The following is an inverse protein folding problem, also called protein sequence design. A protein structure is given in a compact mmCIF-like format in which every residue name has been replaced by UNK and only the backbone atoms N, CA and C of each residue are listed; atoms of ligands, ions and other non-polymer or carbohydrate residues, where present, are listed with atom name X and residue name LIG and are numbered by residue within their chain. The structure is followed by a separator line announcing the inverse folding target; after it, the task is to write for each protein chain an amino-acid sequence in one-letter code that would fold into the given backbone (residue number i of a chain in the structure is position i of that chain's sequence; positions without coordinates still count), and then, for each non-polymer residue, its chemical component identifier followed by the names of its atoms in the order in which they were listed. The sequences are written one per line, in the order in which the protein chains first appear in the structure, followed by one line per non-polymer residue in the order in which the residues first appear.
data_IF_230882764297
#
_entry.id   IF_230882764297
#
_cell.length_a   1.000
_cell.length_b   1.000
_cell.length_c   1.000
_cell.angle_alpha   90.00
_cell.angle_beta   90.00
_cell.angle_gamma   90.00
#
_symmetry.space_group_name_H-M   'P 1'
#
loop_
_entity.id
_entity.type
_entity.pdbx_description
1 polymer ?
#
# COMPACT_ATOMS: atom_id res chain seq x y z
N UNK A 1 4.52 10.58 14.51
CA UNK A 1 3.63 11.01 13.40
C UNK A 1 4.03 11.69 12.49
N UNK A 2 3.81 11.52 10.97
CA UNK A 2 4.26 12.69 9.95
C UNK A 2 3.12 13.80 9.74
N UNK A 3 2.20 13.47 10.55
CA UNK A 3 0.99 14.29 10.31
C UNK A 3 1.30 15.76 11.24
N UNK A 4 1.46 15.36 12.33
CA UNK A 4 1.82 16.40 12.86
C UNK A 4 3.59 16.88 12.91
N UNK A 5 4.70 16.54 12.56
CA UNK A 5 5.82 16.44 11.71
C UNK A 5 5.44 18.00 10.51
N UNK A 6 4.56 17.46 9.81
CA UNK A 6 4.57 18.26 8.49
C UNK A 6 3.45 19.57 9.02
N UNK A 7 2.18 19.27 9.82
CA UNK A 7 1.43 20.95 10.15
C UNK A 7 2.94 21.57 11.28
N UNK A 8 3.68 21.15 12.27
CA UNK A 8 4.54 21.61 12.94
C UNK A 8 5.46 22.70 11.90
N UNK A 9 5.83 21.75 10.83
CA UNK A 9 7.05 22.24 9.46
C UNK A 9 6.46 23.46 8.82
N UNK A 10 5.28 23.38 8.12
CA UNK A 10 4.86 24.16 7.03
C UNK A 10 4.33 25.74 8.04
N UNK A 11 4.10 24.93 9.40
CA UNK A 11 3.25 26.46 10.03
C UNK A 11 4.18 27.36 10.39
N UNK A 12 5.39 26.47 10.85
CA UNK A 12 6.55 27.52 11.54
C UNK A 12 7.29 28.11 9.83
N UNK A 13 7.31 27.74 8.62
CA UNK A 13 8.00 28.20 7.77
C UNK A 13 7.03 29.29 6.89
N UNK A 14 5.51 29.21 7.16
CA UNK A 14 4.76 30.33 6.97
C UNK A 14 4.70 31.32 7.71
N UNK A 15 4.99 30.76 9.18
CA UNK A 15 5.09 31.92 10.21
C UNK A 15 6.63 32.62 10.20
N UNK A 16 7.82 32.15 9.35
CA UNK A 16 8.59 32.62 9.30
C UNK A 16 9.87 32.20 10.25
N UNK A 17 9.65 31.01 11.13
CA UNK A 17 10.00 30.63 12.72
C UNK A 17 10.64 29.38 12.32
N UNK A 18 10.51 28.92 10.99
CA UNK A 18 11.46 27.35 10.92
C UNK A 18 13.06 27.72 10.78
N UNK A 19 13.80 26.80 11.13
CA UNK A 19 15.07 27.03 11.61
C UNK A 19 15.75 26.09 9.96
N UNK A 20 16.53 26.41 9.23
CA UNK A 20 17.34 26.07 8.31
C UNK A 20 17.56 24.59 8.63
N UNK A 21 17.88 23.96 9.82
CA UNK A 21 18.14 22.99 10.53
C UNK A 21 17.08 22.16 10.58
N UNK A 22 15.60 22.21 9.98
CA UNK A 22 14.53 21.55 10.01
C UNK A 22 13.96 21.82 9.01
N UNK A 23 14.31 23.27 8.23
CA UNK A 23 13.31 23.10 6.94
C UNK A 23 14.92 23.09 5.22
N UNK A 24 15.17 22.53 5.04
CA UNK A 24 16.22 22.70 4.26
C UNK A 24 15.48 23.91 2.94
N UNK A 25 14.26 23.03 2.28
CA UNK A 25 13.18 23.36 0.82
C UNK A 25 13.23 25.01 1.45
N UNK A 26 12.84 25.80 2.25
CA UNK A 26 12.10 27.00 2.19
C UNK A 26 12.97 27.97 2.20
N UNK A 27 14.90 27.49 2.92
CA UNK A 27 15.82 28.73 3.26
C UNK A 27 16.55 28.17 1.88
N UNK A 28 16.75 27.25 1.43
CA UNK A 28 17.23 26.86 0.05
C UNK A 28 16.81 27.32 -1.27
N UNK A 29 15.51 27.36 -1.11
CA UNK A 29 14.90 27.95 -2.65
C UNK A 29 13.48 28.26 -2.07
N UNK A 30 13.50 29.46 -1.71
CA UNK A 30 12.10 29.99 -1.50
C UNK A 30 11.80 30.75 -2.79
N UNK A 31 10.31 30.36 -2.71
CA UNK A 31 9.16 30.55 -4.09
C UNK A 31 8.23 30.87 -3.56
N UNK A 32 7.20 31.49 -4.15
CA UNK A 32 5.58 31.88 -4.49
C UNK A 32 5.23 30.50 -4.27
N UNK A 33 5.80 29.71 -5.28
CA UNK A 33 4.84 28.04 -5.23
C UNK A 33 4.78 27.47 -4.19
N UNK A 34 6.22 27.41 -3.58
CA UNK A 34 6.71 26.90 -2.62
C UNK A 34 5.18 27.21 -1.53
N UNK A 35 5.33 28.56 -1.14
CA UNK A 35 4.13 29.03 -0.33
C UNK A 35 3.34 28.40 -0.31
N UNK A 36 2.31 29.16 -1.58
CA UNK A 36 1.51 28.21 -2.18
C UNK A 36 1.08 26.95 -1.71
N UNK A 37 1.99 26.02 -2.44
CA UNK A 37 1.65 24.38 -1.96
C UNK A 37 1.55 24.36 -0.49
N UNK A 38 2.48 25.31 0.26
CA UNK A 38 2.53 24.77 2.17
C UNK A 38 1.13 25.26 2.97
N UNK A 39 0.80 26.61 1.92
CA UNK A 39 -0.34 26.81 2.49
C UNK A 39 -1.85 26.21 2.07
N UNK A 40 -1.74 25.78 0.99
CA UNK A 40 -2.67 24.32 0.37
C UNK A 40 -2.44 23.46 1.43
N UNK A 41 -1.62 22.92 1.70
CA UNK A 41 -1.35 21.80 2.28
C UNK A 41 -1.13 21.85 3.93
N UNK A 42 -1.17 22.80 4.16
CA UNK A 42 -1.56 22.58 5.78
C UNK A 42 -3.06 22.96 5.91
N UNK A 43 -4.02 23.88 4.68
CA UNK A 43 -5.03 23.95 5.23
C UNK A 43 -5.87 22.61 4.65
N UNK A 44 -5.29 21.67 4.10
CA UNK A 44 -5.81 20.22 4.07
C UNK A 44 -5.61 19.65 4.94
N UNK A 45 -4.15 19.68 5.35
CA UNK A 45 -3.97 18.25 6.52
C UNK A 45 -5.03 18.75 7.82
N UNK A 46 -5.24 20.57 7.85
CA UNK A 46 -6.11 20.48 9.02
C UNK A 46 -7.41 20.42 9.11
N UNK A 47 -8.01 20.33 7.99
CA UNK A 47 -9.62 19.67 7.12
C UNK A 47 -9.15 18.52 7.57
N UNK A 48 -8.28 17.42 7.35
CA UNK A 48 -7.83 16.17 6.99
C UNK A 48 -8.83 15.32 8.74
N UNK A 49 -9.29 14.26 7.87
CA UNK A 49 -9.94 13.35 8.74
C UNK A 49 -8.66 12.22 8.72
N UNK A 50 -8.07 12.00 10.36
CA UNK A 50 -6.84 11.50 10.52
C UNK A 50 -6.88 9.77 10.75
N UNK A 51 -6.42 8.78 10.08
CA UNK A 51 -6.30 7.38 10.12
C UNK A 51 -4.58 7.45 10.35
N UNK A 52 -4.23 6.47 11.32
CA UNK A 52 -3.21 6.10 11.67
C UNK A 52 -3.15 4.52 11.68
N UNK A 53 -2.45 3.58 10.78
CA UNK A 53 -2.68 2.22 10.77
C UNK A 53 -1.37 2.07 11.64
N UNK A 54 -1.75 0.97 12.69
CA UNK A 54 -0.28 0.55 13.27
C UNK A 54 -0.25 -0.88 12.38
N UNK A 55 1.36 -1.30 12.06
CA UNK A 55 2.19 -1.81 11.66
C UNK A 55 0.75 -3.04 10.65
N UNK A 56 0.15 -3.85 11.53
CA UNK A 56 -0.83 -5.25 11.31
C UNK A 56 -2.47 -4.29 10.59
N UNK A 57 -2.43 -3.34 10.79
CA UNK A 57 -3.29 -2.73 10.27
C UNK A 57 -3.27 -2.33 8.48
N UNK A 58 -1.55 -1.74 8.71
CA UNK A 58 -0.93 -1.58 7.05
C UNK A 58 -0.91 -2.94 6.71
N UNK A 59 -0.71 -3.82 6.90
CA UNK A 59 -0.18 -5.34 6.75
C UNK A 59 -1.86 -6.04 5.98
N UNK A 60 -2.35 -6.15 7.09
CA UNK A 60 -3.65 -6.49 6.81
C UNK A 60 -3.88 -6.04 5.73
N UNK A 61 -4.57 -4.47 5.55
CA UNK A 61 -4.85 -3.52 4.05
C UNK A 61 -4.35 -3.84 2.80
N UNK A 62 -2.95 -4.01 3.51
CA UNK A 62 -2.16 -4.70 1.93
C UNK A 62 -2.10 -5.99 1.69
N UNK A 63 -2.89 -6.94 2.22
CA UNK A 63 -3.12 -8.40 1.77
C UNK A 63 -4.43 -7.95 1.14
N UNK A 64 -5.40 -7.61 1.09
CA UNK A 64 -6.23 -7.12 0.25
C UNK A 64 -5.55 -6.58 -1.18
N UNK A 65 -4.75 -5.75 -1.49
CA UNK A 65 -3.95 -5.37 -2.69
C UNK A 65 -3.69 -6.51 -3.09
N UNK A 66 -2.81 -8.01 -2.21
CA UNK A 66 -2.41 -8.87 -3.08
C UNK A 66 -4.08 -9.63 -3.99
N UNK A 67 -4.80 -9.54 -3.05
CA UNK A 67 -6.18 -10.71 -3.04
C UNK A 67 -6.42 -9.51 -4.89
N UNK A 68 -6.74 -8.69 -4.60
CA UNK A 68 -7.78 -7.38 -6.01
C UNK A 68 -6.68 -7.47 -7.01
N UNK A 69 -5.22 -7.55 -7.43
CA UNK A 69 -4.00 -7.80 -7.68
C UNK A 69 -5.00 -8.68 -9.12
N UNK A 70 -4.57 -9.86 -7.84
CA UNK A 70 -4.34 -11.57 -8.77
C UNK A 70 -5.81 -11.53 -9.10
N UNK A 71 -6.87 -11.24 -8.41
CA UNK A 71 -8.12 -11.13 -8.91
C UNK A 71 -8.69 -9.98 -10.73
N UNK A 72 -7.89 -8.64 -10.38
CA UNK A 72 -7.80 -7.83 -11.84
C UNK A 72 -6.64 -8.51 -12.89
N UNK A 73 -5.77 -9.30 -12.27
CA UNK A 73 -4.85 -10.03 -13.24
C UNK A 73 -5.65 -11.11 -14.16
N UNK A 74 -6.76 -11.78 -13.12
CA UNK A 74 -7.62 -12.57 -13.71
C UNK A 74 -8.81 -11.97 -14.84
N UNK A 75 -9.19 -10.91 -14.24
CA UNK A 75 -10.39 -10.14 -15.23
C UNK A 75 -9.87 -9.38 -16.27
N UNK A 76 -8.88 -8.81 -16.20
CA UNK A 76 -8.39 -7.82 -16.96
C UNK A 76 -8.70 -6.09 -16.51
N UNK A 77 -9.37 -6.22 -15.15
CA UNK A 77 -9.48 -5.00 -15.44
C UNK A 77 -8.68 -4.21 -14.00
N UNK A 78 -8.55 -2.79 -14.32
CA UNK A 78 -7.49 -2.41 -13.33
C UNK A 78 -7.63 -2.54 -12.22
N UNK A 79 -6.81 -2.88 -11.20
CA UNK A 79 -7.26 -2.71 -9.35
C UNK A 79 -7.69 -1.92 -8.79
N UNK A 80 -7.23 -0.65 -9.45
CA UNK A 80 -7.86 0.51 -8.90
C UNK A 80 -9.14 0.88 -9.50
N UNK A 81 -9.83 0.48 -10.59
CA UNK A 81 -10.88 0.70 -10.84
C UNK A 81 -12.18 0.06 -9.90
N UNK A 82 -11.45 -1.16 -9.69
CA UNK A 82 -12.24 -2.76 -8.38
C UNK A 82 -12.49 -1.61 -6.88
N UNK A 83 -11.28 -0.59 -6.72
CA UNK A 83 -11.78 0.49 -5.64
C UNK A 83 -12.35 1.75 -5.70
N UNK A 84 -12.32 2.23 -6.97
CA UNK A 84 -13.35 3.55 -7.54
C UNK A 84 -14.33 3.68 -7.03
N UNK A 85 -15.03 2.51 -6.77
CA UNK A 85 -16.89 2.79 -5.93
C UNK A 85 -16.77 2.97 -4.11
N UNK A 86 -15.39 2.57 -3.63
CA UNK A 86 -15.40 3.21 -2.34
C UNK A 86 -15.14 5.06 -1.97
N UNK A 87 -16.31 5.14 -1.05
CA UNK A 87 -16.04 6.77 -0.62
C UNK A 87 -15.46 6.61 0.03
N UNK A 88 -14.84 8.11 0.23
CA UNK A 88 -14.00 8.87 0.87
C UNK A 88 -14.92 8.76 2.01
N UNK A 89 -14.55 8.89 3.26
CA UNK A 89 -14.76 9.38 5.23
C UNK A 89 -15.10 10.65 4.95
N UNK A 90 -14.66 11.41 4.18
CA UNK A 90 -14.73 12.91 3.92
C UNK A 90 -13.71 13.54 2.98
N UNK A 91 -14.23 14.76 2.93
CA UNK A 91 -13.77 15.36 1.96
C UNK A 91 -12.13 15.57 1.92
N UNK A 92 -11.75 15.28 2.71
CA UNK A 92 -10.05 15.91 3.16
C UNK A 92 -9.71 14.83 4.14
N UNK A 93 -8.88 13.62 3.37
CA UNK A 93 -8.63 12.65 4.61
C UNK A 93 -6.79 11.95 4.08
N UNK A 94 -6.50 12.18 5.74
CA UNK A 94 -4.91 11.86 6.04
C UNK A 94 -4.70 10.38 6.55
N UNK A 95 -4.14 9.27 5.68
CA UNK A 95 -3.76 8.14 6.15
C UNK A 95 -2.41 8.17 6.21
N UNK A 96 -1.59 7.54 7.29
CA UNK A 96 0.04 7.16 7.62
C UNK A 96 -0.03 5.67 8.39
N UNK A 97 1.23 5.69 7.63
CA UNK A 97 1.36 3.72 8.80
C UNK A 97 2.77 3.98 8.05
N UNK A 98 3.72 3.29 9.07
CA UNK A 98 4.87 2.75 8.60
C UNK A 98 5.69 1.74 8.11
N UNK A 99 6.07 2.45 6.64
CA UNK A 99 6.43 1.92 5.48
C UNK A 99 7.85 0.73 5.90
N UNK A 100 8.39 1.07 6.77
CA UNK A 100 9.89 -0.10 6.75
C UNK A 100 8.89 -1.54 7.69
N UNK A 101 7.81 -1.42 8.68
CA UNK A 101 7.30 -2.39 8.96
C UNK A 101 6.61 -3.17 8.17
N UNK A 102 5.88 -2.18 7.15
CA UNK A 102 5.32 -3.17 6.29
C UNK A 102 6.07 -3.67 4.81
N UNK A 103 7.24 -2.83 4.57
CA UNK A 103 8.29 -3.92 3.79
C UNK A 103 8.35 -5.19 4.27
N UNK A 104 8.90 -5.01 5.65
CA UNK A 104 9.27 -6.41 6.49
C UNK A 104 8.01 -7.28 6.38
N UNK A 105 6.79 -6.92 6.52
CA UNK A 105 5.79 -7.56 6.46
C UNK A 105 5.45 -8.23 4.96
N UNK A 106 5.72 -7.37 4.05
CA UNK A 106 5.61 -7.86 2.48
C UNK A 106 6.95 -8.60 2.27
N UNK A 107 7.84 -8.43 2.63
CA UNK A 107 8.88 -9.45 2.34
C UNK A 107 8.72 -11.08 3.10
N UNK A 108 8.10 -10.83 4.51
CA UNK A 108 8.15 -12.59 4.99
C UNK A 108 6.69 -12.98 4.42
N UNK A 109 6.06 -12.45 4.11
CA UNK A 109 4.83 -13.33 3.27
C UNK A 109 4.90 -13.21 2.01
N UNK A 110 6.50 -13.12 1.27
CA UNK A 110 6.77 -13.29 -0.33
C UNK A 110 5.98 -12.87 -1.22
N UNK A 111 5.37 -11.25 -0.59
CA UNK A 111 4.78 -10.51 -1.54
C UNK A 111 5.31 -10.26 -3.06
N UNK A 112 4.83 -10.41 -4.05
CA UNK A 112 5.51 -10.71 -5.26
C UNK A 112 6.20 -9.20 -5.72
N UNK A 113 6.07 -7.91 -4.99
CA UNK A 113 6.29 -6.53 -5.15
C UNK A 113 7.91 -6.81 -4.08
N UNK A 114 8.33 -7.78 -3.52
CA UNK A 114 9.76 -8.16 -2.67
C UNK A 114 10.37 -9.23 -3.27
N UNK A 115 9.27 -9.63 -4.41
CA UNK A 115 10.10 -11.53 -4.70
C UNK A 115 11.38 -10.99 -4.94
N UNK A 116 11.94 -9.90 -5.15
CA UNK A 116 13.85 -10.04 -6.14
C UNK A 116 14.64 -9.26 -4.80
N UNK A 117 14.11 -8.79 -4.14
CA UNK A 117 14.64 -8.11 -3.06
C UNK A 117 15.45 -9.00 -1.88
N UNK A 118 16.77 -8.40 -2.01
CA UNK A 118 17.30 -9.47 -0.45
C UNK A 118 17.86 -8.21 1.24
N UNK A 119 16.11 -8.99 1.37
CA UNK A 119 16.08 -8.21 2.70
C UNK A 119 15.34 -6.94 2.81
N UNK A 120 14.20 -6.31 2.27
CA UNK A 120 13.84 -5.09 1.95
C UNK A 120 13.71 -4.71 3.22
N UNK A 121 14.04 -3.34 3.38
CA UNK A 121 13.69 -2.02 4.95
C UNK A 121 12.61 -1.44 4.27
N UNK A 122 11.50 -1.08 4.19
CA UNK A 122 11.21 0.22 4.32
C UNK A 122 11.52 1.36 4.57
N UNK A 123 11.18 2.48 3.95
CA UNK A 123 11.91 3.66 3.95
C UNK A 123 11.57 4.86 4.66
N UNK A 124 10.48 4.80 6.14
CA UNK A 124 10.52 5.05 6.73
C UNK A 124 8.61 5.23 7.29
N UNK A 125 8.01 6.44 7.49
CA UNK A 125 6.72 6.70 7.59
C UNK A 125 6.82 7.37 6.57
N UNK A 126 5.09 6.92 5.99
CA UNK A 126 3.92 7.40 4.96
C UNK A 126 3.32 8.13 5.25
N UNK A 127 2.90 9.20 4.55
CA UNK A 127 1.64 9.78 4.67
C UNK A 127 0.80 9.95 3.50
N UNK A 128 -0.60 9.47 3.16
CA UNK A 128 -1.24 9.84 2.41
C UNK A 128 -2.31 11.16 2.55
N UNK A 129 -1.99 12.10 2.06
CA UNK A 129 -3.33 13.15 1.81
C UNK A 129 -4.20 13.10 0.41
N UNK A 130 -5.28 13.12 0.64
CA UNK A 130 -6.32 12.72 0.01
C UNK A 130 -7.20 13.65 -0.18
N UNK A 131 -7.35 14.59 -0.78
CA UNK A 131 -8.25 15.82 -1.29
C UNK A 131 -9.39 15.62 -2.16
N UNK A 132 -10.20 15.92 -1.97
CA UNK A 132 -11.52 15.93 -2.36
C UNK A 132 -12.64 16.99 -3.09
N UNK A 133 -11.40 17.84 -2.20
CA UNK A 133 -12.79 19.46 -2.40
C UNK A 133 -12.51 20.30 -3.74
N UNK A 134 -11.63 19.34 -4.66
CA UNK A 134 -11.92 20.12 -6.09
C UNK A 134 -12.68 18.80 -7.00
N UNK A 135 -14.04 19.81 -7.38
CA UNK A 135 -14.93 19.43 -8.27
C UNK A 135 -14.68 18.53 -9.82
N UNK A 136 -13.28 19.02 -10.10
CA UNK A 136 -12.75 18.41 -11.52
C UNK A 136 -11.68 17.24 -11.05
N UNK A 137 -10.93 16.74 -10.28
CA UNK A 137 -10.45 16.17 -9.69
C UNK A 137 -9.83 16.04 -8.07
N UNK A 138 -9.99 14.79 -8.08
CA UNK A 138 -9.12 14.03 -6.15
C UNK A 138 -7.60 14.43 -6.26
N UNK A 139 -7.16 15.29 -5.76
CA UNK A 139 -5.42 15.52 -5.50
C UNK A 139 -5.05 14.08 -4.87
N UNK A 140 -4.25 13.66 -4.68
CA UNK A 140 -3.47 12.30 -3.92
C UNK A 140 -1.73 12.99 -3.80
N UNK A 141 -1.64 13.29 -2.30
CA UNK A 141 -0.23 13.53 -2.46
C UNK A 141 0.54 12.35 -1.55
N UNK A 142 1.20 11.94 -1.97
CA UNK A 142 2.00 11.29 -0.66
C UNK A 142 3.19 11.99 -0.03
N UNK A 143 3.28 12.14 1.31
CA UNK A 143 4.28 12.29 1.98
C UNK A 143 5.31 10.95 2.33
N UNK A 144 6.90 11.46 2.71
CA UNK A 144 7.37 10.52 3.38
C UNK A 144 8.50 10.92 4.16
N UNK A 145 8.92 10.44 5.41
CA UNK A 145 10.09 10.69 6.38
C UNK A 145 10.91 9.39 6.37
N UNK A 146 11.91 9.64 5.77
CA UNK A 146 12.88 7.93 5.89
C UNK A 146 13.13 8.73 7.36
N UNK A 147 13.65 7.66 7.84
CA UNK A 147 14.21 6.67 8.84
C UNK A 147 15.50 7.90 9.24
N UNK A 148 15.67 8.83 10.13
CA UNK A 148 16.41 9.65 10.61
C UNK A 148 16.68 10.85 9.59
N UNK A 149 15.66 11.02 8.61
CA UNK A 149 15.78 11.95 7.74
C UNK A 149 15.03 12.90 8.09
N UNK A 150 14.85 14.19 7.75
CA UNK A 150 13.60 14.96 7.46
C UNK A 150 12.64 14.93 6.47
N UNK A 151 11.75 15.82 7.22
CA UNK A 151 10.58 15.93 6.30
C UNK A 151 11.00 16.60 5.01
N UNK A 152 11.00 15.84 3.35
CA UNK A 152 11.14 16.78 2.47
C UNK A 152 9.68 17.03 1.86
N UNK A 153 9.11 18.21 0.63
CA UNK A 153 7.88 18.21 -0.13
C UNK A 153 8.04 17.67 -0.92
N UNK A 154 6.72 16.74 -1.67
CA UNK A 154 6.20 15.85 -2.55
C UNK A 154 6.77 16.55 -3.66
N UNK A 155 7.45 15.85 -4.71
CA UNK A 155 8.20 15.70 -6.02
C UNK A 155 7.13 15.93 -6.80
N UNK A 156 5.69 15.19 -6.75
CA UNK A 156 4.72 15.43 -7.54
C UNK A 156 3.28 15.35 -7.02
N UNK A 157 2.16 15.21 -7.17
CA UNK A 157 1.15 15.06 -6.74
C UNK A 157 0.46 13.89 -7.88
N UNK A 158 -0.54 13.14 -7.54
CA UNK A 158 -1.61 12.59 -8.51
C UNK A 158 -3.02 13.29 -8.51
N UNK A 159 -3.41 13.09 -9.71
CA UNK A 159 -4.67 14.07 -10.06
C UNK A 159 -5.60 13.31 -10.73
N UNK A 160 -6.78 12.43 -10.04
CA UNK A 160 -7.44 11.76 -10.79
C UNK A 160 -8.82 12.31 -11.04
N UNK A 161 -9.11 12.18 -12.52
CA UNK A 161 -10.08 13.17 -13.06
C UNK A 161 -11.41 12.72 -13.13
N UNK A 162 -12.32 13.58 -12.98
CA UNK A 162 -13.51 12.85 -12.95
C UNK A 162 -14.05 12.97 -14.37
N UNK A 163 -14.61 12.13 -14.24
CA UNK A 163 -15.49 11.97 -16.11
C UNK A 163 -16.56 12.84 -15.93
N UNK A 164 -17.10 13.30 -16.98
CA UNK A 164 -18.33 14.14 -16.99
C UNK A 164 -19.19 13.54 -16.23
N UNK A 165 -19.87 13.01 -15.88
CA UNK A 165 -20.68 12.29 -14.87
C UNK A 165 -20.90 12.44 -13.17
N UNK A 166 -19.21 12.62 -13.40
CA UNK A 166 -18.53 13.23 -12.08
C UNK A 166 -17.84 12.04 -11.21
N UNK A 167 -18.01 11.13 -11.67
CA UNK A 167 -17.14 10.32 -11.60
C UNK A 167 -15.67 9.96 -11.29
N UNK A 168 -14.63 9.67 -10.34
CA UNK A 168 -13.62 8.96 -10.68
C UNK A 168 -13.07 8.51 -11.80
N UNK A 169 -11.64 8.82 -12.49
CA UNK A 169 -11.41 8.11 -13.41
C UNK A 169 -10.18 7.61 -13.36
N UNK A 170 -9.96 6.71 -13.01
CA UNK A 170 -8.71 6.13 -12.64
C UNK A 170 -8.06 5.73 -13.61
N UNK A 171 -8.15 5.37 -14.99
CA UNK A 171 -7.77 5.07 -15.83
C UNK A 171 -6.88 6.68 -16.32
N UNK A 172 -7.72 7.95 -16.02
CA UNK A 172 -7.15 8.90 -16.00
C UNK A 172 -6.33 9.68 -15.11
N UNK A 173 -5.05 9.45 -14.80
CA UNK A 173 -4.30 10.11 -13.55
C UNK A 173 -3.03 11.00 -14.77
N UNK A 174 -3.45 11.84 -14.12
CA UNK A 174 -2.36 13.33 -14.25
C UNK A 174 -1.49 13.47 -12.87
N UNK A 175 0.17 13.48 -13.80
CA UNK A 175 1.23 13.73 -12.34
C UNK A 175 1.92 15.55 -12.48
N UNK A 176 1.12 15.83 -11.54
CA UNK A 176 1.34 17.29 -10.96
C UNK A 176 2.71 17.29 -10.56
N UNK A 177 3.50 17.78 -11.06
CA UNK A 177 5.13 18.31 -10.55
C UNK A 177 4.78 19.56 -9.82
N UNK A 178 6.15 19.19 -8.61
CA UNK A 178 6.10 20.04 -7.74
C UNK A 178 7.21 21.13 -7.82
N UNK A 179 6.85 22.21 -8.44
CA UNK A 179 7.81 23.24 -9.46
C UNK A 179 8.52 23.82 -8.62
N UNK A 180 8.12 24.11 -7.34
CA UNK A 180 9.46 24.64 -6.24
C UNK A 180 10.61 23.19 -5.61
N UNK A 181 9.97 22.04 -6.03
CA UNK A 181 10.62 20.56 -5.05
C UNK A 181 11.86 20.46 -7.28
N UNK A 182 11.17 20.76 -7.72
CA UNK A 182 11.82 20.48 -9.07
C UNK A 182 13.27 21.72 -8.95
N UNK A 183 12.51 22.82 -8.67
CA UNK A 183 13.74 24.08 -8.54
C UNK A 183 14.64 23.33 -7.34
N UNK A 184 14.78 22.78 -6.36
CA UNK A 184 15.25 22.70 -5.25
C UNK A 184 16.16 21.19 -5.84
N UNK A 185 15.91 20.45 -6.31
CA UNK A 185 16.58 19.17 -6.86
C UNK A 185 17.41 19.56 -7.65
N UNK A 186 17.57 21.10 -8.85
CA UNK A 186 17.87 21.29 -9.90
C UNK A 186 19.30 21.95 -9.06
N UNK A 187 18.62 22.95 -8.05
CA UNK A 187 20.13 23.46 -7.29
C UNK A 187 20.63 22.72 -6.83
N UNK A 188 20.42 21.74 -6.05
CA UNK A 188 20.98 20.49 -4.94
C UNK A 188 22.01 19.81 -6.72
N UNK A 189 22.10 19.42 -7.52
CA UNK A 189 23.07 19.48 -8.25
C UNK A 189 21.83 17.88 -9.27
N UNK A 190 20.61 17.69 -9.45
CA UNK A 190 19.94 16.44 -10.03
C UNK A 190 19.84 17.02 -11.37
N UNK A 191 20.29 16.31 -12.50
CA UNK A 191 19.98 16.04 -13.69
C UNK A 191 18.41 16.40 -13.96
N UNK A 192 17.90 16.34 -14.91
CA UNK A 192 16.60 16.19 -15.44
C UNK A 192 16.42 14.93 -15.54
N UNK A 193 17.10 14.22 -15.96
CA UNK A 193 17.04 12.16 -16.04
C UNK A 193 16.81 11.66 -14.42
N UNK A 194 17.66 12.68 -13.61
CA UNK A 194 17.45 12.16 -12.28
C UNK A 194 15.92 12.24 -11.46
N UNK A 195 15.50 13.44 -11.94
CA UNK A 195 14.00 14.45 -11.83
C UNK A 195 13.32 13.21 -12.44
N UNK A 196 13.24 13.30 -13.28
CA UNK A 196 12.15 12.17 -14.10
C UNK A 196 12.08 11.13 -12.99
N UNK A 197 13.44 10.33 -13.33
CA UNK A 197 13.50 8.81 -12.45
C UNK A 197 12.92 8.83 -11.20
N UNK A 198 13.06 9.89 -10.05
CA UNK A 198 12.53 10.62 -8.82
C UNK A 198 10.67 10.17 -9.25
N UNK A 199 10.47 11.42 -10.00
CA UNK A 199 9.28 10.91 -10.41
C UNK A 199 8.16 9.67 -10.88
N UNK A 200 9.13 9.27 -11.89
CA UNK A 200 8.78 8.00 -11.82
C UNK A 200 8.33 7.18 -10.90
N UNK A 201 9.52 7.28 -9.98
CA UNK A 201 8.87 5.85 -8.76
C UNK A 201 8.08 6.73 -7.83
N UNK A 202 8.10 7.67 -7.15
CA UNK A 202 7.02 8.31 -6.92
C UNK A 202 5.51 7.98 -6.83
N UNK A 203 5.20 8.07 -8.37
CA UNK A 203 4.26 7.80 -8.94
C UNK A 203 3.92 6.41 -8.60
N UNK A 204 4.66 5.54 -9.06
CA UNK A 204 4.76 4.10 -9.15
C UNK A 204 4.42 3.80 -7.39
N UNK A 205 5.43 4.38 -6.71
CA UNK A 205 5.20 4.35 -5.14
C UNK A 205 3.66 4.49 -4.56
N UNK A 206 3.46 6.03 -5.23
CA UNK A 206 2.09 6.24 -4.46
C UNK A 206 0.70 5.58 -5.12
N UNK A 207 0.79 5.43 -6.46
CA UNK A 207 -0.37 4.23 -7.07
C UNK A 207 -0.21 3.41 -6.50
N UNK A 208 0.74 2.50 -6.13
CA UNK A 208 0.60 0.99 -5.69
C UNK A 208 0.42 1.41 -4.07
N UNK A 209 1.08 1.55 -3.19
CA UNK A 209 0.34 2.16 -1.83
C UNK A 209 -1.14 2.73 -1.80
N UNK A 210 -1.20 3.34 -2.45
CA UNK A 210 -2.48 4.25 -2.34
C UNK A 210 -3.83 2.90 -2.19
N UNK A 211 -3.56 2.10 -2.41
CA UNK A 211 -4.54 0.65 -2.21
C UNK A 211 -5.33 0.76 -1.10
N UNK A 212 -4.00 0.73 0.19
CA UNK A 212 -3.55 0.72 1.44
C UNK A 212 -5.01 1.62 2.06
N UNK A 213 -4.60 2.91 1.41
CA UNK A 213 -5.77 3.87 2.32
C UNK A 213 -7.30 3.65 1.59
N UNK A 214 -7.62 3.35 0.58
CA UNK A 214 -9.10 2.85 0.16
C UNK A 214 -9.52 1.42 0.60
N UNK A 215 -8.41 0.82 0.95
CA UNK A 215 -8.89 -0.90 1.40
C UNK A 215 -9.51 -0.27 3.54
N UNK A 216 -8.28 0.35 3.84
CA UNK A 216 -9.09 1.04 4.76
C UNK A 216 -10.33 1.47 5.07
N UNK A 217 -10.70 2.34 3.60
CA UNK A 217 -11.81 2.56 3.76
C UNK A 217 -13.28 1.87 3.67
N UNK A 218 -13.36 0.66 2.56
CA UNK A 218 -13.98 0.10 2.23
C UNK A 218 -14.28 -0.97 3.92
N UNK A 219 -13.07 -1.08 4.68
CA UNK A 219 -13.26 -1.77 5.98
C UNK A 219 -14.01 -1.17 6.82
N UNK A 220 -13.72 0.03 7.02
CA UNK A 220 -14.64 1.14 7.84
C UNK A 220 -16.29 1.20 7.61
N UNK A 221 -16.80 0.91 6.34
CA UNK A 221 -17.90 0.79 6.10
C UNK A 221 -18.49 -0.04 6.85
N UNK A 222 -18.00 -1.49 7.17
CA UNK A 222 -18.07 -2.60 7.95
C UNK A 222 -17.42 -3.33 8.57
N UNK A 223 -16.88 -2.40 10.06
CA UNK A 223 -16.00 -2.61 10.60
C UNK A 223 -16.31 -4.27 10.94
N UNK A 224 -16.82 -4.71 11.46
CA UNK A 224 -17.53 -6.28 11.94
C UNK A 224 -16.63 -7.22 10.84
N UNK A 225 -16.91 -7.13 9.57
CA UNK A 225 -16.88 -7.65 8.37
C UNK A 225 -15.34 -7.56 8.16
N UNK A 226 -14.98 -6.01 8.28
CA UNK A 226 -13.49 -5.55 7.97
C UNK A 226 -12.52 -5.84 9.18
N UNK A 227 -12.74 -6.45 10.02
CA UNK A 227 -11.67 -6.86 11.05
C UNK A 227 -10.84 -5.78 11.61
N UNK A 228 -11.73 -4.92 11.55
CA UNK A 228 -10.55 -3.43 12.03
C UNK A 228 -11.30 -2.76 13.39
N UNK A 229 -10.79 -2.66 13.89
CA UNK A 229 -10.65 -1.61 15.24
C UNK A 229 -10.21 0.05 15.43
N UNK A 230 -11.44 0.68 14.69
CA UNK A 230 -10.93 2.18 15.13
C UNK A 230 -11.31 2.40 16.79
N UNK A 231 -9.91 3.09 16.94
CA UNK A 231 -9.95 3.77 18.43
C UNK A 231 -9.22 5.43 18.28
N UNK A 232 -10.48 5.72 18.78
CA UNK A 232 -10.39 7.64 19.00
C UNK A 232 -9.07 7.76 20.00
N UNK A 233 -8.12 8.60 19.34
CA UNK A 233 -7.11 9.23 20.43
C UNK A 233 -6.89 11.26 20.26
N UNK A 234 -6.90 11.71 21.25
CA UNK A 234 -5.67 12.99 21.49
C UNK A 234 -4.82 13.25 20.04
N UNK A 235 -5.40 14.05 19.14
CA UNK A 235 -4.01 13.98 17.87
C UNK A 235 -3.28 15.34 18.85
N UNK A 236 -3.20 16.68 20.27
CA UNK A 236 -2.38 17.52 20.28
C UNK A 236 -3.12 17.35 21.60
N UNK A 237 -1.60 17.40 22.67
CA UNK A 237 -2.31 16.95 24.08
C UNK A 237 -2.96 18.56 24.91
N UNK A 238 -3.74 18.45 25.58
CA UNK A 238 -4.16 20.08 26.31
C UNK A 238 -2.80 20.50 26.44
N UNK A 239 -1.53 20.26 26.85
CA UNK A 239 -0.09 20.62 27.20
C UNK A 239 -0.27 21.62 25.86
N UNK A 240 0.48 20.43 25.07
CA UNK A 240 0.75 21.29 23.19
C UNK A 240 -0.25 22.56 22.97
N UNK A 241 -1.55 22.21 23.15
CA UNK A 241 -2.67 23.24 22.68
C UNK A 241 -2.82 24.30 23.52
N UNK A 242 -2.16 24.62 25.05
CA UNK A 242 -1.85 25.82 26.10
C UNK A 242 -0.36 26.02 25.46
N UNK A 243 0.60 25.14 25.71
CA UNK A 243 1.52 25.82 24.50
C UNK A 243 2.05 26.30 23.39
N UNK A 244 0.91 25.99 22.47
CA UNK A 244 0.43 26.46 20.84
C UNK A 244 -0.34 28.02 21.25
N UNK A 245 -0.93 27.77 22.00
CA UNK A 245 -2.04 29.41 22.59
C UNK A 245 -1.04 30.44 23.06
N UNK A 246 0.11 29.94 23.76
CA UNK A 246 1.29 30.81 24.81
C UNK A 246 1.77 31.83 23.48
N UNK A 247 2.55 30.88 22.05
CA UNK A 247 3.38 31.20 21.29
C UNK A 247 2.89 31.58 19.66
N UNK A 248 1.81 31.53 19.90
CA UNK A 248 0.64 32.43 18.87
C UNK A 248 1.52 31.05 17.52
N UNK A 249 1.05 29.68 18.06
CA UNK A 249 1.13 28.46 16.90
C UNK A 249 -0.15 28.72 16.50
N UNK A 250 -1.07 29.15 15.51
CA UNK A 250 -2.39 29.13 15.48
C UNK A 250 -2.34 28.14 14.43
N UNK A 251 -1.12 27.24 14.13
CA UNK A 251 -1.23 26.41 12.75
C UNK A 251 -1.53 24.33 13.72
N UNK A 252 -0.95 24.85 14.87
CA UNK A 252 -1.14 23.76 16.00
C UNK A 252 -2.50 23.20 16.46
N UNK A 253 -3.39 24.57 17.03
CA UNK A 253 -4.78 24.82 17.19
C UNK A 253 -5.48 24.70 16.14
N UNK A 254 -5.39 25.05 14.84
CA UNK A 254 -6.23 24.56 14.04
C UNK A 254 -6.15 23.13 13.52
N UNK A 255 -5.31 22.38 13.79
CA UNK A 255 -5.30 20.57 13.60
C UNK A 255 -6.41 20.29 14.04
N UNK A 256 -6.86 18.84 13.73
CA UNK A 256 -7.71 18.00 13.76
C UNK A 256 -7.53 17.56 15.78
N UNK A 257 -8.40 17.75 16.38
CA UNK A 257 -8.08 17.56 17.73
C UNK A 257 -8.26 16.17 18.18
N UNK A 258 -8.76 15.40 17.12
CA UNK A 258 -7.86 13.65 17.87
C UNK A 258 -7.96 13.14 16.23
N UNK A 259 -7.87 11.86 15.94
CA UNK A 259 -7.56 11.05 15.11
C UNK A 259 -7.86 9.60 15.75
N UNK A 260 -8.42 8.92 14.32
CA UNK A 260 -8.49 7.55 14.73
C UNK A 260 -6.87 6.41 14.38
N UNK A 261 -6.85 5.81 15.86
CA UNK A 261 -5.62 4.61 15.34
C UNK A 261 -6.48 3.22 14.97
N UNK A 262 -5.85 2.94 13.91
CA UNK A 262 -6.67 1.45 13.18
C UNK A 262 -5.80 0.24 13.75
N UNK A 263 -6.24 -0.77 14.10
CA UNK A 263 -6.00 -1.99 14.67
C UNK A 263 -6.13 -2.94 13.85
N UNK A 264 -6.19 -4.07 13.81
CA UNK A 264 -6.78 -5.40 13.74
C UNK A 264 -7.15 -5.88 15.01
N UNK A 265 -8.72 -6.06 14.73
CA UNK A 265 -9.08 -6.88 15.36
C UNK A 265 -9.53 -8.97 15.38
N UNK A 266 -9.97 -9.85 16.26
CA UNK A 266 -9.69 -11.22 16.42
C UNK A 266 -10.04 -11.39 14.53
N UNK A 267 -10.85 -11.46 13.94
CA UNK A 267 -10.61 -11.74 12.85
C UNK A 267 -9.86 -11.41 12.06
N UNK A 268 -9.31 -10.58 11.89
CA UNK A 268 -8.46 -10.15 10.52
C UNK A 268 -7.17 -10.73 11.40
N UNK A 269 -6.99 -10.88 12.62
CA UNK A 269 -5.80 -11.71 13.00
C UNK A 269 -5.84 -13.00 12.93
N UNK A 270 -6.92 -13.87 13.36
CA UNK A 270 -7.40 -14.81 12.79
C UNK A 270 -7.01 -14.98 11.23
N UNK A 271 -7.81 -14.29 10.55
CA UNK A 271 -6.85 -14.22 8.93
C UNK A 271 -5.79 -14.38 8.71
N UNK A 272 -4.96 -13.70 8.62
CA UNK A 272 -3.86 -13.20 8.85
C UNK A 272 -2.77 -14.38 9.16
N UNK A 273 -2.94 -14.81 10.53
CA UNK A 273 -2.24 -16.71 11.24
C UNK A 273 -2.43 -17.44 10.00
N UNK A 274 -3.96 -17.75 9.47
CA UNK A 274 -4.32 -18.38 8.46
C UNK A 274 -3.32 -18.55 7.04
N UNK A 275 -3.55 -17.46 6.49
CA UNK A 275 -2.75 -17.05 5.27
C UNK A 275 -1.16 -17.33 5.38
N UNK A 276 -0.59 -16.83 6.81
CA UNK A 276 0.98 -17.79 7.04
C UNK A 276 0.86 -18.73 6.98
N UNK A 277 0.03 -19.56 7.51
CA UNK A 277 0.27 -21.07 8.04
C UNK A 277 0.04 -21.23 6.19
N UNK A 278 -1.12 -21.18 5.68
CA UNK A 278 -0.56 -21.32 4.38
C UNK A 278 0.15 -21.42 3.48
N UNK A 279 1.02 -20.34 3.99
CA UNK A 279 2.49 -19.82 2.73
C UNK A 279 3.46 -20.89 3.59
N UNK A 280 3.46 -20.96 4.63
CA UNK A 280 4.42 -22.23 5.32
C UNK A 280 4.41 -23.66 4.55
N UNK A 281 3.07 -23.94 4.87
CA UNK A 281 2.68 -25.16 4.03
C UNK A 281 3.23 -24.81 2.57
N UNK A 282 3.46 -24.24 1.97
CA UNK A 282 3.25 -24.15 0.27
C UNK A 282 4.91 -23.81 0.94
N UNK A 283 5.70 -23.51 1.70
CA UNK A 283 7.03 -23.06 1.08
C UNK A 283 7.72 -24.70 1.36
N UNK A 284 7.55 -25.37 2.69
CA UNK A 284 7.41 -26.68 3.26
C UNK A 284 7.50 -27.48 1.77
N UNK A 285 6.50 -27.55 1.08
CA UNK A 285 5.73 -28.59 -0.23
C UNK A 285 7.12 -28.21 -1.68
N UNK A 286 7.22 -26.77 -1.14
CA UNK A 286 8.58 -26.63 -2.25
C UNK A 286 9.86 -26.72 -2.04
N UNK A 287 9.95 -26.27 -0.68
CA UNK A 287 11.57 -26.99 -0.12
C UNK A 287 11.47 -28.19 -0.73
N UNK A 288 10.40 -28.70 0.15
CA UNK A 288 10.27 -30.56 0.22
C UNK A 288 9.96 -30.89 -1.30
N UNK A 289 11.05 -30.74 -2.21
CA UNK A 289 10.81 -32.03 -4.05
C UNK A 289 11.57 -33.15 -3.20
N UNK A 290 10.25 -34.04 -2.67
CA UNK A 290 10.06 -35.54 -2.48
C UNK A 290 10.36 -35.76 -3.88
N UNK A 291 11.74 -36.75 -4.35
CA UNK A 291 11.94 -37.22 -5.43
C UNK A 291 10.85 -38.11 -5.84
N UNK A 292 10.38 -38.51 -7.15
CA UNK A 292 9.32 -39.05 -7.99
C UNK A 292 9.55 -40.32 -7.10
N UNK A 293 7.85 -40.20 -6.13
CA UNK A 293 7.79 -42.00 -5.16
C UNK A 293 7.79 -42.85 -6.38
N UNK A 294 8.24 -43.82 -5.50
CA UNK A 294 9.28 -45.33 -6.35
C UNK A 294 7.44 -45.63 -7.17
N UNK A 295 7.99 -45.89 -8.35
CA UNK A 295 6.85 -46.06 -9.62
C UNK A 295 7.71 -47.13 -10.01
N UNK A 296 7.18 -48.30 -10.66
CA UNK A 296 7.51 -49.34 -11.89
C UNK A 296 7.89 -48.45 -12.95
N UNK A 297 9.06 -48.79 -14.02
CA UNK A 297 9.26 -48.52 -14.91
C UNK A 297 9.42 -49.64 -16.32
N UNK A 298 8.57 -49.19 -17.07
CA UNK A 298 8.13 -51.03 -18.16
C UNK A 298 9.32 -50.93 -18.51
N UNK A 299 9.63 -52.19 -18.96
CA UNK A 299 10.88 -52.51 -19.99
C UNK A 299 10.59 -51.95 -21.55
N UNK A 300 11.91 -51.07 -22.17
CA UNK A 300 11.39 -50.61 -23.07
C UNK A 300 12.77 -50.38 -23.66
N UNK A 301 12.93 -50.14 -25.45
CA UNK A 301 14.22 -49.91 -25.88
C UNK A 301 14.70 -48.61 -25.77
N UNK A 302 15.77 -47.94 -25.64
CA UNK A 302 16.23 -46.78 -25.82
C UNK A 302 17.16 -46.31 -26.59
N UNK A 303 17.04 -45.82 -27.46
CA UNK A 303 17.91 -45.51 -29.07
C UNK A 303 18.71 -44.13 -28.58
N UNK A 304 19.70 -44.02 -28.55
CA UNK A 304 20.65 -42.96 -28.58
C UNK A 304 20.98 -42.71 -29.97
N UNK A 305 21.53 -41.07 -29.89
CA UNK A 305 21.60 -40.19 -31.15
C UNK A 305 23.11 -40.77 -31.67
N UNK A 306 23.71 -41.70 -31.14
CA UNK A 306 24.75 -42.29 -31.79
C UNK A 306 24.73 -44.26 -32.81
N UNK A 307 23.50 -44.18 -32.26
CA UNK A 307 22.94 -45.56 -33.25
C UNK A 307 22.64 -46.71 -32.25
N UNK A 308 23.29 -46.83 -31.32
CA UNK A 308 23.17 -47.60 -29.93
C UNK A 308 22.02 -48.06 -29.74
N UNK A 309 21.10 -48.96 -29.70
CA UNK A 309 20.14 -49.46 -28.87
C UNK A 309 20.12 -50.01 -27.68
N UNK A 310 19.57 -50.12 -26.34
CA UNK A 310 19.77 -50.80 -25.31
C UNK A 310 18.08 -50.78 -24.94
N UNK A 311 17.90 -52.12 -24.49
CA UNK A 311 17.02 -52.64 -23.68
C UNK A 311 17.57 -52.42 -22.23
N UNK A 312 16.25 -51.32 -21.84
CA UNK A 312 16.27 -50.93 -20.34
C UNK A 312 15.12 -52.14 -19.53
N UNK A 313 15.64 -53.02 -18.83
CA UNK A 313 14.70 -53.76 -18.43
C UNK A 313 14.16 -53.11 -17.51
N UNK A 314 12.53 -53.80 -16.46
CA UNK A 314 11.11 -53.30 -15.65
C UNK A 314 12.73 -52.58 -14.65
N UNK A 315 12.57 -51.51 -14.05
CA UNK A 315 13.23 -51.53 -12.66
C UNK A 315 12.41 -50.58 -11.99
N UNK A 316 12.02 -51.03 -10.68
CA UNK A 316 11.81 -49.09 -9.99
C UNK A 316 12.69 -47.93 -9.39
N UNK A 317 12.19 -46.84 -10.10
CA UNK A 317 12.70 -45.74 -10.19
C UNK A 317 12.07 -44.88 -9.03
N UNK A 318 12.81 -44.33 -8.03
CA UNK A 318 11.88 -43.23 -7.39
C UNK A 318 12.79 -43.80 -5.72
N UNK A 319 12.37 -42.93 -4.74
CA UNK A 319 12.50 -43.01 -2.93
C UNK A 319 11.39 -43.81 -2.61
N UNK A 320 11.75 -44.84 -1.86
CA UNK A 320 10.67 -45.35 -1.11
C UNK A 320 9.49 -44.48 -0.27
N UNK A 321 8.50 -44.67 0.22
CA UNK A 321 7.32 -43.65 0.30
C UNK A 321 7.87 -43.92 1.93
N UNK A 322 7.46 -43.08 1.94
CA UNK A 322 8.17 -42.81 4.21
C UNK A 322 6.97 -43.79 4.63
N UNK A 323 6.67 -44.87 5.52
CA UNK A 323 5.56 -45.69 5.86
C UNK A 323 4.71 -44.71 6.54
N UNK A 324 4.84 -43.46 7.25
CA UNK A 324 4.31 -42.57 8.15
C UNK A 324 3.54 -41.30 7.32
N UNK A 325 3.36 -41.27 5.91
CA UNK A 325 2.89 -40.32 5.42
C UNK A 325 2.54 -40.47 4.45
N UNK A 326 0.63 -40.22 3.84
CA UNK A 326 0.10 -40.42 3.14
C UNK A 326 0.99 -40.30 1.78
N UNK A 327 0.87 -41.18 0.85
CA UNK A 327 1.64 -41.14 -0.16
C UNK A 327 1.50 -40.07 -1.41
N UNK A 328 -0.14 -39.14 -0.95
CA UNK A 328 -0.78 -37.90 -1.22
C UNK A 328 -1.60 -37.00 -0.49
N UNK A 329 -0.23 -36.19 0.23
CA UNK A 329 -1.29 -34.90 0.64
C UNK A 329 -1.88 -33.89 -0.89
N UNK A 330 -3.13 -33.98 -0.65
CA UNK A 330 -4.12 -33.28 -1.20
C UNK A 330 -4.53 -32.28 -0.36
N UNK A 331 -3.75 -31.29 -0.62
CA UNK A 331 -4.60 -29.85 -0.10
C UNK A 331 -5.90 -29.62 -0.02
N UNK A 332 -6.06 -28.99 1.05
CA UNK A 332 -8.02 -28.68 0.93
C UNK A 332 -8.14 -28.75 -0.37
N UNK A 333 -9.00 -29.45 -0.89
CA UNK A 333 -9.55 -29.58 -2.93
C UNK A 333 -10.12 -27.91 -2.41
N UNK A 334 -10.06 -27.01 -3.62
CA UNK A 334 -11.04 -25.97 -3.43
C UNK A 334 -12.31 -26.60 -3.24
N UNK A 335 -13.39 -26.35 -2.46
CA UNK A 335 -14.54 -26.17 -2.83
C UNK A 335 -14.39 -25.24 -3.55
N UNK A 336 -15.05 -24.92 -4.60
CA UNK A 336 -15.26 -24.31 -5.59
C UNK A 336 -17.00 -24.09 -5.01
N UNK A 337 -16.93 -22.71 -4.15
CA UNK A 337 -18.28 -21.57 -3.96
C UNK A 337 -18.17 -21.58 -4.79
N UNK A 338 -19.09 -22.15 -5.58
CA UNK A 338 -19.91 -21.21 -6.68
C UNK A 338 -21.29 -20.43 -6.16
N UNK A 339 -20.50 -19.34 -5.72
CA UNK A 339 -22.05 -18.29 -5.90
C UNK A 339 -22.54 -18.29 -6.36
N UNK A 340 -24.06 -19.10 -6.59
CA UNK A 340 -24.82 -19.07 -7.55
C UNK A 340 -25.42 -17.29 -7.21
N UNK A 341 -25.18 -16.47 -7.63
CA UNK A 341 -25.94 -15.45 -7.86
C UNK A 341 -27.35 -16.04 -8.60
N UNK A 342 -28.84 -15.86 -7.96
CA UNK A 342 -29.62 -16.39 -8.29
C UNK A 342 -29.46 -15.43 -9.81
N UNK A 343 -29.27 -15.87 -11.33
CA UNK A 343 -30.15 -15.59 -12.31
C UNK A 343 -31.74 -14.86 -12.29
N UNK A 344 -31.69 -13.89 -12.11
CA UNK A 344 -32.99 -13.22 -11.96
C UNK A 344 -34.09 -13.46 -13.43
N UNK A 345 -35.30 -14.29 -12.73
CA UNK A 345 -35.25 -15.11 -13.33
C UNK A 345 -36.21 -14.24 -14.70
N UNK A 346 -36.15 -14.52 -16.13
CA UNK A 346 -36.34 -13.75 -17.37
C UNK A 346 -37.30 -14.39 -17.83
N UNK A 347 -39.09 -13.67 -16.76
CA UNK A 347 -40.51 -14.64 -17.58
C UNK A 347 -40.92 -13.80 -16.42
N UNK A 348 -41.53 -12.16 -16.32
CA UNK A 348 -42.89 -11.98 -16.58
C UNK A 348 -43.39 -10.85 -17.46
N UNK A 349 -44.04 -11.46 -18.31
CA UNK A 349 -44.75 -10.19 -19.07
C UNK A 349 -46.32 -10.59 -18.33
N UNK A 350 -46.63 -9.10 -17.34
CA UNK A 350 -47.97 -8.05 -17.26
C UNK A 350 -47.64 -6.79 -16.77
#
# INVERSE_FOLDING_TARGET
MLYKSLISLYGSSLAGKSAPADDLVWHFTPSEDLRLFREYALDALQQAKVYLLDHMAAAYADTLHDAVAKQASETGLPAMAILGEVKLPADVVWVEFDDRELGVARFERASPVTRHDDKPIGTGLRGYLIDDRNKGHLRITMFHRRENSRVVDPICALLVKRTPTGELNYDNVEVELSRSMVDFRVRSGDTKEMINGRRTVHQVETGYDLFIPYALFAMLVSPDLGGIIPTENETFTAKDAKTARKFGKSWILGAQKSHLTIRIGPQAAAHMQERQARLEFERQVQDGRSGPVRHWVSEHERRYRSGKVVLVKGHHRGQLPAPNLPTRVMGPKPEATIFELDAGDPSDPD
#
